data_IF_905456743122
#
_entry.id   IF_905456743122
#
_cell.length_a   1.000
_cell.length_b   1.000
_cell.length_c   1.000
_cell.angle_alpha   90.00
_cell.angle_beta   90.00
_cell.angle_gamma   90.00
#
_symmetry.space_group_name_H-M   'P 1'
#
loop_
_entity.id
_entity.type
_entity.pdbx_description
1 polymer ?
#
# COMPACT_ATOMS: atom_id res chain seq x y z
N UNK A 1 5.45 8.34 -17.74
CA UNK A 1 5.49 6.84 -17.32
C UNK A 1 4.49 6.37 -16.21
N UNK A 2 3.87 5.68 -16.30
CA UNK A 2 2.49 5.17 -15.05
C UNK A 2 3.24 4.17 -14.31
N UNK A 3 3.58 3.95 -13.19
CA UNK A 3 4.14 2.88 -12.49
C UNK A 3 3.07 1.89 -12.36
N UNK A 4 3.33 0.47 -12.61
CA UNK A 4 2.28 -0.21 -12.59
C UNK A 4 2.33 -0.34 -11.27
N UNK A 5 0.88 -0.76 -10.61
CA UNK A 5 0.71 -0.90 -9.05
C UNK A 5 1.72 -2.00 -8.62
N UNK A 6 1.65 -2.88 -9.01
CA UNK A 6 2.50 -4.37 -8.81
C UNK A 6 4.25 -3.81 -9.20
N UNK A 7 4.63 -3.19 -9.26
CA UNK A 7 5.93 -2.64 -9.68
C UNK A 7 6.53 -2.31 -8.39
N UNK A 8 8.13 -2.58 -8.25
CA UNK A 8 8.46 -2.14 -7.24
C UNK A 8 8.41 -0.90 -7.60
N UNK A 9 8.50 -0.09 -6.13
CA UNK A 9 8.49 1.14 -5.55
C UNK A 9 9.39 2.17 -6.20
N UNK A 10 8.98 3.14 -6.57
CA UNK A 10 10.40 3.49 -7.08
C UNK A 10 11.07 4.66 -6.09
N UNK A 11 10.98 4.63 -4.92
CA UNK A 11 10.84 5.45 -3.75
C UNK A 11 12.40 4.32 -3.06
N UNK A 12 13.15 3.00 -3.73
CA UNK A 12 13.92 2.31 -2.62
C UNK A 12 13.48 1.82 -2.10
N UNK A 13 12.11 1.25 -1.82
CA UNK A 13 11.50 0.51 -0.43
C UNK A 13 11.70 -1.15 -0.55
N UNK A 14 11.60 -1.66 -1.68
CA UNK A 14 11.78 -2.73 -2.22
C UNK A 14 9.84 -3.35 -1.91
N UNK A 15 9.39 -2.50 -1.81
CA UNK A 15 7.86 -3.03 -1.95
C UNK A 15 7.11 -2.54 -3.09
N UNK A 16 5.72 -3.72 -3.17
CA UNK A 16 5.14 -3.33 -4.59
C UNK A 16 4.71 -1.55 -4.50
N UNK A 17 4.80 -0.62 -5.40
CA UNK A 17 4.00 0.50 -5.30
C UNK A 17 2.52 0.81 -4.68
N UNK A 18 1.65 -0.15 -5.16
CA UNK A 18 0.27 -0.16 -4.43
C UNK A 18 0.84 -0.45 -3.25
N UNK A 19 1.60 -0.95 -2.15
CA UNK A 19 1.78 -1.08 -0.73
C UNK A 19 2.39 -0.02 0.06
N UNK A 20 2.79 0.50 -0.98
CA UNK A 20 4.11 1.60 -0.82
C UNK A 20 3.88 3.59 -0.65
N UNK A 21 4.20 3.95 -1.59
CA UNK A 21 4.40 5.06 -2.12
C UNK A 21 2.58 5.29 -2.69
N UNK A 22 1.66 4.30 -3.33
CA UNK A 22 0.18 4.36 -3.32
C UNK A 22 -0.19 3.70 -2.44
N UNK A 23 -0.11 3.13 -1.92
CA UNK A 23 -0.70 2.56 -0.42
C UNK A 23 -1.23 3.85 0.31
N UNK A 24 -2.64 4.26 0.21
CA UNK A 24 -3.37 4.96 1.29
C UNK A 24 -2.73 4.99 3.04
N UNK A 25 -2.96 5.59 3.61
CA UNK A 25 -2.70 5.91 5.07
C UNK A 25 -4.28 4.82 5.82
N UNK A 26 -5.00 4.27 4.95
CA UNK A 26 -6.06 3.72 5.76
C UNK A 26 -6.00 1.78 5.56
N UNK A 27 -4.94 1.42 5.01
CA UNK A 27 -4.43 0.07 4.92
C UNK A 27 -3.82 -0.30 6.78
N UNK A 28 -4.08 0.16 7.28
CA UNK A 28 -3.29 -0.26 8.39
C UNK A 28 -4.39 -0.04 9.79
N UNK A 29 -5.51 -0.04 9.78
CA UNK A 29 -6.47 -0.44 10.47
C UNK A 29 -6.85 -2.16 10.58
N UNK A 30 -6.28 -2.79 10.96
CA UNK A 30 -7.08 -3.51 12.03
C UNK A 30 -6.95 -3.59 13.08
N UNK A 31 -8.56 -3.39 13.75
CA UNK A 31 -8.57 -2.98 14.88
C UNK A 31 -9.91 -2.00 14.89
N UNK A 32 -10.85 -2.05 14.45
CA UNK A 32 -12.62 -1.05 14.52
C UNK A 32 -13.61 -1.42 13.99
N UNK A 33 -14.03 -2.63 13.59
CA UNK A 33 -15.76 -2.69 13.20
C UNK A 33 -16.38 -3.94 13.60
N UNK A 34 -16.81 -4.39 14.45
CA UNK A 34 -17.79 -5.61 14.69
C UNK A 34 -17.79 -6.91 14.39
N UNK A 35 -16.86 -6.91 16.17
CA UNK A 35 -17.40 -8.70 16.56
C UNK A 35 -18.87 -8.53 15.92
N UNK A 36 -19.66 -9.25 15.34
CA UNK A 36 -20.49 -9.80 15.74
C UNK A 36 -20.48 -11.14 16.82
#
# INVERSE_FOLDING_TARGET
MKTGRNDPCPCGSGKKYKHCCLGTPGDRESRGSAQV
#
